data_IF_631455829948
#
_entry.id   IF_631455829948
#
_cell.length_a   1.000
_cell.length_b   1.000
_cell.length_c   1.000
_cell.angle_alpha   90.00
_cell.angle_beta   90.00
_cell.angle_gamma   90.00
#
_symmetry.space_group_name_H-M   'P 1'
#
loop_
_entity.id
_entity.type
_entity.pdbx_description
1 polymer ?
#
# COMPACT_ATOMS: atom_id res chain seq x y z
N UNK A 1 -67.45 -3.75 -1.71
CA UNK A 1 -67.73 -3.08 -3.18
C UNK A 1 -67.04 -2.00 -2.06
N UNK A 2 -65.67 -1.74 -3.02
CA UNK A 2 -65.47 -0.42 -3.54
C UNK A 2 -64.19 -0.63 -4.35
N UNK A 3 -64.33 1.08 -5.91
CA UNK A 3 -64.29 0.49 -6.39
C UNK A 3 -62.35 0.97 -6.97
N UNK A 4 -62.18 0.59 -7.71
CA UNK A 4 -60.49 0.14 -8.75
C UNK A 4 -60.31 1.80 -8.79
N UNK A 5 -59.29 2.35 -8.82
CA UNK A 5 -58.14 2.98 -9.49
C UNK A 5 -57.06 2.96 -9.35
N UNK A 6 -55.65 2.90 -10.61
CA UNK A 6 -54.65 2.33 -10.76
C UNK A 6 -54.18 4.07 -11.41
N UNK A 7 -52.52 4.28 -11.19
CA UNK A 7 -51.96 5.48 -11.43
C UNK A 7 -51.61 4.71 -12.74
N UNK A 8 -51.92 5.28 -13.69
CA UNK A 8 -50.70 5.69 -15.10
C UNK A 8 -49.64 5.16 -15.74
N UNK A 9 -49.64 4.56 -16.94
CA UNK A 9 -48.30 4.54 -17.16
C UNK A 9 -47.39 5.40 -17.98
N UNK A 10 -46.32 4.74 -17.62
CA UNK A 10 -45.02 6.18 -18.38
C UNK A 10 -45.39 6.30 -19.70
N UNK A 11 -45.03 6.90 -20.45
CA UNK A 11 -44.85 7.56 -22.29
C UNK A 11 -43.69 6.84 -22.29
N UNK A 12 -42.78 6.16 -23.43
CA UNK A 12 -41.67 5.78 -23.81
C UNK A 12 -41.48 6.94 -24.78
N UNK A 13 -40.36 7.37 -24.44
CA UNK A 13 -39.42 8.61 -25.08
C UNK A 13 -39.11 8.24 -26.31
N UNK A 14 -39.02 8.43 -27.44
CA UNK A 14 -38.38 8.27 -28.92
C UNK A 14 -37.16 8.35 -29.17
N UNK A 15 -36.21 7.83 -29.69
CA UNK A 15 -34.83 7.86 -29.66
C UNK A 15 -34.77 9.19 -31.05
N UNK A 16 -34.12 9.99 -30.22
CA UNK A 16 -33.39 11.13 -31.30
C UNK A 16 -32.03 10.81 -32.28
N UNK A 17 -32.33 11.35 -33.45
CA UNK A 17 -31.65 11.31 -34.49
C UNK A 17 -30.21 10.99 -34.19
N UNK A 18 -29.12 10.40 -34.77
CA UNK A 18 -27.53 10.77 -35.01
C UNK A 18 -27.45 11.74 -35.12
N UNK A 19 -26.66 13.22 -34.89
CA UNK A 19 -26.06 14.18 -35.31
C UNK A 19 -25.11 13.52 -36.32
N UNK A 20 -24.68 14.12 -37.39
CA UNK A 20 -23.45 14.17 -38.76
C UNK A 20 -22.13 14.14 -38.40
N UNK A 21 -21.54 13.53 -39.16
CA UNK A 21 -20.30 13.61 -38.24
C UNK A 21 -19.26 15.11 -38.68
N UNK A 22 -18.46 15.62 -37.53
CA UNK A 22 -17.77 16.78 -37.39
C UNK A 22 -16.48 15.88 -37.69
N UNK A 23 -16.50 16.91 -39.00
CA UNK A 23 -15.21 16.79 -40.09
C UNK A 23 -13.75 17.78 -39.48
N UNK A 24 -13.45 17.22 -38.15
CA UNK A 24 -11.97 17.51 -37.46
C UNK A 24 -10.66 17.24 -38.07
N UNK A 25 -10.65 17.60 -39.44
CA UNK A 25 -9.34 17.66 -40.51
C UNK A 25 -8.90 18.93 -40.19
N UNK A 26 -8.66 19.65 -39.17
CA UNK A 26 -8.09 20.78 -39.24
C UNK A 26 -6.54 20.57 -38.95
N UNK A 27 -5.66 19.64 -39.28
CA UNK A 27 -4.22 19.93 -39.48
C UNK A 27 -3.80 21.21 -39.08
N UNK A 28 -3.01 21.24 -37.81
CA UNK A 28 -2.16 22.29 -37.35
C UNK A 28 -1.40 22.11 -38.39
N UNK A 29 -1.17 23.60 -38.90
CA UNK A 29 0.13 23.09 -39.99
C UNK A 29 1.00 24.23 -39.14
N UNK A 30 1.59 23.38 -38.18
CA UNK A 30 2.96 23.89 -37.20
C UNK A 30 3.98 24.07 -38.51
N UNK A 31 4.36 25.24 -39.20
CA UNK A 31 5.20 25.34 -39.79
C UNK A 31 6.70 24.89 -38.56
N UNK A 32 7.56 24.41 -39.54
CA UNK A 32 8.89 23.26 -39.67
C UNK A 32 9.61 24.67 -38.67
N UNK A 33 9.84 25.84 -38.53
CA UNK A 33 10.23 26.55 -37.82
C UNK A 33 10.59 26.58 -36.74
N UNK A 34 9.77 25.98 -35.59
CA UNK A 34 9.85 26.13 -34.28
C UNK A 34 10.40 24.63 -33.40
N UNK A 35 10.58 23.74 -34.36
CA UNK A 35 10.70 21.74 -33.57
C UNK A 35 12.04 22.40 -32.88
N UNK A 36 12.46 21.44 -31.83
CA UNK A 36 13.69 21.06 -31.24
C UNK A 36 15.14 20.82 -31.89
N UNK A 37 15.60 21.75 -31.48
CA UNK A 37 16.87 21.17 -32.33
C UNK A 37 17.63 19.94 -31.51
N UNK A 38 18.83 19.43 -31.97
CA UNK A 38 19.41 18.53 -31.56
C UNK A 38 20.85 18.83 -31.31
N UNK A 39 20.82 19.00 -30.07
CA UNK A 39 22.93 19.13 -29.67
C UNK A 39 23.63 18.01 -30.00
N UNK A 40 24.99 18.34 -30.33
CA UNK A 40 25.90 17.15 -30.87
C UNK A 40 25.94 16.09 -29.56
N UNK A 41 25.46 16.25 -28.19
CA UNK A 41 25.36 15.36 -27.10
C UNK A 41 24.21 14.03 -27.44
N UNK A 42 22.88 14.60 -28.75
CA UNK A 42 21.59 13.70 -29.01
C UNK A 42 20.63 14.29 -28.12
N UNK A 43 21.22 15.44 -26.94
CA UNK A 43 19.88 16.51 -26.80
C UNK A 43 18.86 16.76 -27.01
N UNK A 44 17.59 17.41 -27.01
CA UNK A 44 16.79 17.94 -27.82
C UNK A 44 16.71 19.10 -26.66
N UNK A 45 17.16 20.70 -27.51
CA UNK A 45 16.72 21.44 -27.00
C UNK A 45 15.68 22.77 -27.63
N UNK A 46 14.33 23.07 -26.95
CA UNK A 46 13.66 23.98 -27.66
C UNK A 46 13.62 25.40 -27.36
N UNK A 47 12.98 25.87 -28.38
CA UNK A 47 13.20 27.54 -27.97
C UNK A 47 13.26 28.35 -26.80
N UNK A 48 12.59 27.29 -25.73
CA UNK A 48 11.94 27.79 -24.53
C UNK A 48 13.37 27.57 -23.47
N UNK A 49 14.63 26.54 -24.25
CA UNK A 49 15.47 26.07 -23.12
C UNK A 49 15.42 25.13 -22.33
N UNK A 50 13.96 24.43 -22.84
CA UNK A 50 13.81 23.44 -22.89
C UNK A 50 14.96 21.76 -22.68
N UNK A 51 15.54 20.97 -21.83
CA UNK A 51 17.01 20.30 -22.93
C UNK A 51 15.80 18.80 -22.16
N UNK A 52 15.31 17.86 -22.98
CA UNK A 52 14.90 17.04 -22.91
C UNK A 52 15.47 15.60 -23.93
N UNK A 53 16.29 14.62 -23.19
CA UNK A 53 16.40 13.08 -23.69
C UNK A 53 15.64 12.80 -24.74
N UNK A 54 16.09 12.38 -26.25
CA UNK A 54 15.07 11.79 -26.84
C UNK A 54 14.53 10.57 -27.03
N UNK A 55 15.99 9.72 -25.89
CA UNK A 55 15.28 8.49 -26.00
C UNK A 55 14.99 7.76 -24.30
N UNK A 56 15.03 8.80 -23.53
CA UNK A 56 14.59 8.56 -22.11
C UNK A 56 13.21 9.49 -21.65
N UNK A 57 12.98 10.58 -22.53
CA UNK A 57 12.02 12.26 -22.55
C UNK A 57 12.24 12.50 -20.88
N UNK A 58 12.96 12.44 -20.18
CA UNK A 58 13.93 13.09 -19.38
C UNK A 58 13.94 14.40 -19.29
N UNK A 59 13.88 15.68 -18.50
CA UNK A 59 14.19 17.16 -18.47
C UNK A 59 15.57 17.18 -18.20
N UNK A 60 16.59 17.84 -18.86
CA UNK A 60 17.90 17.73 -18.00
C UNK A 60 18.04 19.57 -18.02
N UNK A 61 17.06 20.36 -18.11
CA UNK A 61 16.80 21.94 -17.95
C UNK A 61 17.67 21.94 -16.02
N UNK A 62 16.66 21.18 -15.24
CA UNK A 62 17.35 21.35 -13.66
C UNK A 62 18.07 20.99 -13.00
N UNK A 63 18.83 19.82 -14.09
CA UNK A 63 20.30 19.32 -13.34
C UNK A 63 21.53 19.96 -14.10
N UNK A 64 21.33 20.69 -14.82
CA UNK A 64 22.37 21.74 -15.42
C UNK A 64 21.71 23.22 -14.76
N UNK A 65 21.09 23.74 -14.12
CA UNK A 65 20.86 24.82 -13.42
C UNK A 65 21.86 24.94 -12.30
N UNK A 66 21.83 23.26 -11.27
CA UNK A 66 22.21 23.17 -10.61
C UNK A 66 23.83 22.75 -10.61
N UNK A 67 24.80 22.42 -12.14
CA UNK A 67 26.02 21.92 -12.35
C UNK A 67 26.19 23.32 -12.52
N UNK A 68 25.80 24.47 -13.10
CA UNK A 68 26.38 25.81 -13.30
C UNK A 68 26.84 26.89 -12.08
N UNK A 69 25.87 26.56 -11.12
CA UNK A 69 25.68 27.23 -10.03
C UNK A 69 26.82 27.52 -8.89
N UNK A 70 27.57 26.18 -9.04
CA UNK A 70 28.73 25.86 -8.66
C UNK A 70 29.73 26.45 -8.84
N UNK A 71 30.02 27.71 -9.82
CA UNK A 71 31.60 28.33 -10.58
C UNK A 71 31.81 29.27 -10.36
N UNK A 72 31.39 30.23 -8.87
CA UNK A 72 31.38 31.42 -8.17
C UNK A 72 31.14 32.20 -7.03
N UNK A 73 31.59 31.34 -5.89
CA UNK A 73 31.63 32.48 -4.77
C UNK A 73 32.47 31.97 -3.66
N UNK A 74 33.95 32.25 -3.81
CA UNK A 74 35.06 32.40 -3.02
C UNK A 74 35.66 33.37 -2.53
N UNK A 75 35.04 34.14 -1.97
CA UNK A 75 36.04 34.95 -0.62
C UNK A 75 34.90 35.64 0.50
N UNK A 76 35.22 35.13 1.63
CA UNK A 76 35.45 35.70 2.73
C UNK A 76 35.19 34.99 4.05
N UNK A 77 36.21 34.63 4.63
CA UNK A 77 36.41 34.53 6.23
C UNK A 77 35.11 34.69 7.24
N UNK A 78 34.35 33.71 7.49
CA UNK A 78 33.87 34.10 8.52
C UNK A 78 33.24 32.40 9.11
N UNK A 79 34.60 32.12 10.09
CA UNK A 79 34.13 30.66 10.77
C UNK A 79 32.77 30.28 11.63
N UNK A 80 31.45 29.88 10.69
CA UNK A 80 30.35 29.54 10.80
C UNK A 80 30.61 27.81 11.24
N UNK A 81 30.71 27.52 12.38
CA UNK A 81 30.44 26.13 12.86
C UNK A 81 29.32 25.43 12.78
N UNK A 82 29.37 24.99 10.74
CA UNK A 82 28.15 24.04 10.94
C UNK A 82 28.48 22.68 11.09
N UNK A 83 27.30 22.59 12.14
CA UNK A 83 27.14 21.59 12.68
C UNK A 83 26.40 20.31 11.34
N UNK A 84 26.54 19.42 11.24
CA UNK A 84 26.43 18.68 9.82
C UNK A 84 24.73 18.79 9.97
N UNK A 85 24.16 19.19 8.94
CA UNK A 85 22.97 19.17 8.71
C UNK A 85 23.13 17.53 8.49
N UNK A 86 22.06 16.89 9.25
CA UNK A 86 22.15 15.12 8.66
C UNK A 86 21.35 15.01 7.28
N UNK A 87 22.23 14.73 6.01
CA UNK A 87 22.12 15.19 4.90
C UNK A 87 20.74 13.75 4.98
N UNK A 88 19.36 13.84 5.22
CA UNK A 88 18.87 12.90 4.48
C UNK A 88 18.91 12.46 2.72
N UNK A 89 19.68 11.41 3.15
CA UNK A 89 19.73 10.32 1.87
C UNK A 89 18.47 9.89 1.33
N UNK A 90 17.47 10.81 0.82
CA UNK A 90 16.69 9.73 0.30
C UNK A 90 17.23 8.91 -0.94
N UNK A 91 17.01 7.63 0.07
CA UNK A 91 17.70 6.40 -0.85
C UNK A 91 16.44 6.05 -1.84
N UNK A 92 16.93 6.40 -3.11
CA UNK A 92 16.25 6.23 -4.30
C UNK A 92 16.62 4.42 -4.34
N UNK A 93 15.55 3.72 -3.96
CA UNK A 93 16.02 2.18 -4.26
C UNK A 93 16.91 1.63 -5.35
N UNK A 94 18.07 0.95 -4.87
CA UNK A 94 19.14 0.18 -6.13
C UNK A 94 17.78 -0.67 -6.44
N UNK A 95 17.45 -0.28 -7.81
CA UNK A 95 16.28 -1.53 -8.41
C UNK A 95 17.50 -2.45 -9.48
N UNK A 96 18.23 -2.31 -8.73
CA UNK A 96 19.45 -3.82 -9.07
C UNK A 96 19.28 -4.98 -9.00
N UNK A 97 18.62 -5.06 -7.44
CA UNK A 97 18.58 -6.41 -6.87
C UNK A 97 17.55 -7.02 -6.89
N UNK A 98 16.95 -8.61 -7.76
CA UNK A 98 15.75 -8.97 -8.12
C UNK A 98 14.80 -8.38 -9.57
N UNK A 99 15.85 -8.17 -10.29
CA UNK A 99 15.05 -8.01 -11.66
C UNK A 99 13.73 -8.67 -12.17
N UNK A 100 12.85 -7.88 -11.81
CA UNK A 100 11.56 -8.98 -12.15
C UNK A 100 11.28 -10.02 -13.84
N UNK A 101 11.63 -10.85 -14.35
CA UNK A 101 11.56 -11.04 -15.23
C UNK A 101 10.28 -11.45 -16.16
N UNK A 102 10.08 -11.77 -17.22
CA UNK A 102 9.42 -11.52 -18.16
C UNK A 102 8.68 -13.16 -17.90
N UNK A 103 7.26 -13.25 -17.75
CA UNK A 103 6.71 -14.92 -17.77
C UNK A 103 6.73 -15.13 -18.92
N UNK A 104 6.87 -14.92 -20.20
CA UNK A 104 7.05 -15.74 -21.49
C UNK A 104 8.64 -16.10 -21.68
N UNK A 105 9.50 -15.16 -21.88
CA UNK A 105 10.94 -15.09 -22.07
C UNK A 105 11.89 -15.05 -21.23
N UNK A 106 11.87 -14.78 -19.73
CA UNK A 106 12.29 -14.62 -18.47
C UNK A 106 13.60 -13.56 -19.04
N UNK A 107 13.50 -12.62 -19.33
CA UNK A 107 14.29 -11.21 -19.78
C UNK A 107 13.63 -10.49 -18.71
N UNK A 108 14.63 -9.23 -18.24
CA UNK A 108 13.66 -8.12 -17.76
C UNK A 108 12.39 -7.49 -17.85
N UNK A 109 11.35 -7.52 -17.31
CA UNK A 109 10.30 -7.11 -17.40
C UNK A 109 10.09 -5.47 -17.70
N UNK A 110 9.50 -5.04 -18.35
CA UNK A 110 9.52 -3.49 -18.35
C UNK A 110 8.19 -3.06 -18.54
N UNK A 111 6.98 -4.11 -18.69
CA UNK A 111 5.80 -3.71 -18.63
C UNK A 111 4.81 -4.88 -17.35
N UNK A 112 3.82 -4.36 -16.40
CA UNK A 112 2.97 -5.03 -15.68
C UNK A 112 1.61 -5.55 -16.72
N UNK A 113 1.06 -6.31 -16.17
CA UNK A 113 -0.47 -6.53 -16.36
C UNK A 113 -1.30 -5.40 -15.90
N UNK A 114 -1.76 -4.40 -16.61
CA UNK A 114 -2.63 -3.11 -16.07
C UNK A 114 -4.44 -3.79 -15.03
N UNK A 115 -4.25 -5.25 -14.92
CA UNK A 115 -5.38 -5.13 -14.42
C UNK A 115 -5.08 -5.91 -13.00
N UNK A 116 -4.00 -7.13 -13.49
CA UNK A 116 -3.65 -7.65 -12.10
C UNK A 116 -2.04 -7.21 -11.43
N UNK A 117 -1.47 -6.38 -12.27
CA UNK A 117 -0.05 -6.20 -11.79
C UNK A 117 0.67 -7.07 -11.69
N UNK A 118 0.19 -8.46 -11.33
CA UNK A 118 1.09 -9.66 -10.63
C UNK A 118 2.48 -10.21 -12.13
N UNK A 119 1.34 -10.17 -13.12
CA UNK A 119 2.23 -10.47 -14.46
C UNK A 119 2.91 -9.60 -15.38
N UNK A 120 4.33 -9.89 -15.02
CA UNK A 120 5.21 -9.11 -15.57
C UNK A 120 6.17 -9.20 -16.99
N UNK A 121 5.91 -8.55 -17.98
CA UNK A 121 5.94 -8.61 -19.44
C UNK A 121 7.48 -8.08 -19.76
N UNK A 122 8.68 -8.26 -20.51
CA UNK A 122 9.32 -7.60 -21.27
C UNK A 122 9.05 -6.30 -22.60
N UNK A 123 7.60 -6.97 -22.76
CA UNK A 123 7.29 -5.85 -24.23
C UNK A 123 5.72 -6.23 -24.15
N UNK A 124 4.93 -5.10 -24.99
CA UNK A 124 3.48 -5.22 -24.61
C UNK A 124 3.16 -6.73 -26.10
N UNK A 125 4.14 -7.19 -26.79
CA UNK A 125 3.94 -8.17 -27.63
C UNK A 125 3.76 -9.52 -26.69
N UNK A 126 4.18 -9.63 -25.67
CA UNK A 126 4.68 -10.42 -24.76
C UNK A 126 3.19 -10.93 -23.86
N UNK A 127 2.77 -9.62 -23.39
CA UNK A 127 1.56 -9.57 -22.94
C UNK A 127 0.81 -10.24 -23.40
N UNK A 128 0.91 -9.83 -24.82
CA UNK A 128 -0.76 -10.00 -26.26
C UNK A 128 -0.39 -11.80 -26.08
N UNK A 129 0.75 -12.11 -26.22
CA UNK A 129 1.12 -13.72 -26.36
C UNK A 129 0.61 -14.24 -25.37
N UNK A 130 1.09 -13.82 -24.08
CA UNK A 130 -0.21 -14.06 -22.90
C UNK A 130 -1.17 -14.52 -22.91
N UNK A 131 -1.96 -12.84 -23.48
CA UNK A 131 -3.39 -13.09 -23.21
C UNK A 131 -4.52 -14.21 -23.07
N UNK A 132 -4.39 -15.04 -23.42
CA UNK A 132 -5.31 -16.10 -23.45
C UNK A 132 -4.92 -17.18 -21.84
N UNK A 133 -3.74 -17.00 -21.70
CA UNK A 133 -3.20 -17.91 -20.57
C UNK A 133 -2.86 -17.21 -19.26
N UNK A 134 -2.81 -15.88 -19.78
CA UNK A 134 -2.84 -14.90 -18.59
C UNK A 134 -4.69 -14.67 -18.09
N UNK A 135 -5.57 -14.42 -18.94
CA UNK A 135 -6.46 -13.89 -18.40
C UNK A 135 -7.21 -15.10 -17.45
N UNK A 136 -6.84 -16.45 -17.67
CA UNK A 136 -7.33 -17.48 -16.46
C UNK A 136 -6.83 -17.17 -14.91
N UNK A 137 -6.02 -16.99 -14.89
CA UNK A 137 -4.61 -15.85 -13.82
C UNK A 137 -5.29 -14.93 -13.24
N UNK A 138 -5.41 -14.22 -14.57
CA UNK A 138 -5.50 -12.62 -14.49
C UNK A 138 -6.78 -12.78 -13.33
N UNK A 139 -7.97 -13.20 -14.44
CA UNK A 139 -9.62 -13.12 -13.52
C UNK A 139 -9.54 -13.63 -12.17
N UNK A 140 -8.86 -14.83 -11.89
CA UNK A 140 -8.53 -15.57 -10.20
C UNK A 140 -8.26 -14.72 -9.36
N UNK A 141 -7.11 -13.58 -9.69
CA UNK A 141 -6.82 -12.30 -8.94
C UNK A 141 -7.25 -11.36 -8.63
N UNK A 142 -8.05 -10.69 -10.14
CA UNK A 142 -9.05 -9.54 -10.01
C UNK A 142 -10.22 -10.16 -9.69
N UNK A 143 -11.03 -11.56 -8.61
CA UNK A 143 -11.19 -11.53 -7.86
C UNK A 143 -12.21 -9.88 -6.81
N UNK A 144 -12.75 -9.49 -7.05
CA UNK A 144 -12.83 -8.52 -6.27
C UNK A 144 -12.68 -8.64 -4.68
N UNK A 145 -11.74 -7.89 -4.28
CA UNK A 145 -11.34 -8.51 -3.15
C UNK A 145 -12.46 -7.25 -2.10
N UNK A 146 -13.61 -7.79 -1.60
CA UNK A 146 -14.33 -7.34 -0.49
C UNK A 146 -13.23 -6.31 0.76
N UNK A 147 -13.06 -5.15 1.01
CA UNK A 147 -12.25 -4.38 1.94
C UNK A 147 -13.45 -3.70 2.87
N UNK A 148 -13.35 -4.01 3.86
CA UNK A 148 -14.53 -3.71 5.17
C UNK A 148 -13.72 -2.96 5.99
N UNK A 149 -14.00 -1.58 6.27
CA UNK A 149 -13.49 -0.41 7.25
C UNK A 149 -14.62 -0.80 8.45
N UNK A 150 -14.43 -1.30 9.61
CA UNK A 150 -15.22 -1.05 10.76
C UNK A 150 -14.07 -0.28 11.27
N UNK A 151 -14.51 1.14 11.27
CA UNK A 151 -14.15 1.95 12.77
C UNK A 151 -15.16 3.56 12.39
N UNK A 152 -14.74 4.16 13.10
CA UNK A 152 -15.15 5.73 13.32
C UNK A 152 -13.66 6.51 12.20
N UNK A 153 -11.93 6.36 12.38
CA UNK A 153 -11.62 7.15 11.75
C UNK A 153 -11.90 6.65 10.05
N UNK A 154 -12.49 7.99 9.42
CA UNK A 154 -12.20 8.20 7.89
C UNK A 154 -10.87 8.33 7.18
N UNK A 155 -9.79 8.63 7.82
CA UNK A 155 -8.24 9.04 7.51
C UNK A 155 -7.81 7.83 7.10
N UNK A 156 -7.78 6.78 7.64
CA UNK A 156 -7.06 5.91 6.85
C UNK A 156 -8.21 5.16 5.82
N UNK A 157 -8.77 5.25 5.73
CA UNK A 157 -9.88 4.21 4.99
C UNK A 157 -10.41 5.20 3.07
N UNK A 158 -10.09 6.58 3.92
CA UNK A 158 -10.03 8.02 3.06
C UNK A 158 -8.47 7.32 1.80
N UNK A 159 -7.33 7.26 2.54
CA UNK A 159 -6.40 7.30 1.64
C UNK A 159 -6.27 5.57 0.95
N UNK A 160 -7.37 4.97 1.89
CA UNK A 160 -6.89 3.16 0.63
C UNK A 160 -8.10 3.53 -0.44
N UNK A 161 -9.38 3.98 -0.04
CA UNK A 161 -10.16 3.94 -1.07
C UNK A 161 -9.50 4.56 -1.96
N UNK A 162 -8.79 5.57 -2.36
CA UNK A 162 -7.74 6.11 -3.38
C UNK A 162 -7.46 5.49 -4.41
N UNK A 163 -6.67 4.24 -3.52
CA UNK A 163 -5.25 3.67 -4.30
C UNK A 163 -5.95 2.08 -4.48
N UNK A 164 -7.42 1.69 -3.80
CA UNK A 164 -7.86 0.51 -3.75
C UNK A 164 -9.25 0.77 -4.93
N UNK A 165 -9.71 1.91 -5.22
CA UNK A 165 -11.20 1.60 -5.94
C UNK A 165 -10.95 1.33 -7.15
N UNK A 166 -9.74 0.30 -7.82
CA UNK A 166 -9.76 -0.27 -9.60
C UNK A 166 -9.53 -1.92 -8.59
N UNK A 167 -8.68 -2.15 -7.76
CA UNK A 167 -9.09 -3.22 -7.12
C UNK A 167 -9.90 -3.76 -6.18
N UNK A 168 -10.66 -2.94 -5.60
CA UNK A 168 -11.35 -3.98 -4.56
C UNK A 168 -12.79 -2.75 -4.62
N UNK A 169 -13.71 -4.09 -4.30
CA UNK A 169 -15.18 -3.45 -3.44
C UNK A 169 -15.08 -2.63 -2.02
N UNK A 170 -14.79 -1.34 -1.62
CA UNK A 170 -14.49 -0.52 -0.81
C UNK A 170 -16.13 -0.63 -0.07
N UNK A 171 -16.39 -1.35 0.92
CA UNK A 171 -17.53 -1.14 2.23
C UNK A 171 -17.38 -0.24 3.20
N UNK A 172 -18.01 0.98 3.56
CA UNK A 172 -17.28 1.02 4.86
C UNK A 172 -19.11 0.73 5.59
N UNK A 173 -18.92 0.29 6.05
CA UNK A 173 -20.41 0.25 7.24
C UNK A 173 -20.59 0.49 8.19
N UNK A 174 -21.72 1.63 7.79
CA UNK A 174 -21.77 2.29 8.64
C UNK A 174 -22.36 2.07 10.26
N UNK A 175 -22.55 1.08 9.84
CA UNK A 175 -23.11 0.45 11.38
C UNK A 175 -22.35 -0.82 11.79
N UNK A 176 -21.95 -1.50 12.77
CA UNK A 176 -21.31 -2.78 13.13
C UNK A 176 -22.32 -4.08 12.94
N UNK A 177 -23.52 -3.86 12.65
CA UNK A 177 -24.80 -5.08 12.04
C UNK A 177 -24.48 -5.27 10.36
N UNK A 178 -23.77 -4.27 9.85
CA UNK A 178 -23.85 -4.21 8.02
C UNK A 178 -22.38 -5.03 8.20
N UNK A 179 -21.56 -4.81 8.85
CA UNK A 179 -20.08 -5.43 9.28
C UNK A 179 -20.26 -7.64 9.32
N UNK A 180 -21.43 -7.15 10.82
CA UNK A 180 -21.65 -8.66 10.63
C UNK A 180 -22.23 -9.52 9.68
N UNK A 181 -23.22 -8.83 8.59
CA UNK A 181 -24.05 -9.28 7.76
C UNK A 181 -22.94 -9.41 6.95
N UNK A 182 -22.21 -8.86 6.55
CA UNK A 182 -20.89 -9.50 5.42
C UNK A 182 -19.81 -10.49 5.58
N UNK A 183 -19.90 -10.78 7.26
CA UNK A 183 -19.09 -11.64 7.52
C UNK A 183 -19.65 -12.55 7.88
N UNK A 184 -20.94 -13.28 8.03
CA UNK A 184 -21.73 -14.12 7.43
C UNK A 184 -22.44 -14.45 6.34
N UNK A 185 -22.17 -13.50 5.50
CA UNK A 185 -22.37 -13.62 3.81
C UNK A 185 -21.29 -14.83 3.68
N UNK A 186 -21.74 -15.71 2.74
CA UNK A 186 -21.12 -16.83 1.64
C UNK A 186 -20.21 -16.16 1.26
N UNK A 187 -19.97 -15.61 1.05
CA UNK A 187 -18.75 -14.39 -0.13
C UNK A 187 -17.23 -14.35 0.89
N UNK A 188 -16.27 -15.56 0.85
CA UNK A 188 -14.77 -15.19 1.74
C UNK A 188 -14.52 -13.79 1.38
N UNK A 189 -14.42 -13.08 2.77
CA UNK A 189 -13.67 -11.57 3.13
C UNK A 189 -12.28 -12.00 2.79
N UNK A 190 -11.60 -11.53 1.83
CA UNK A 190 -10.17 -10.89 1.94
C UNK A 190 -9.18 -10.08 3.30
N UNK A 191 -10.17 -9.36 3.27
CA UNK A 191 -9.78 -8.21 4.20
C UNK A 191 -10.40 -7.27 4.87
N UNK A 192 -10.24 -7.39 6.04
CA UNK A 192 -11.29 -6.48 7.41
C UNK A 192 -9.92 -5.88 8.01
N UNK A 193 -10.49 -4.35 7.86
CA UNK A 193 -9.30 -3.44 8.80
C UNK A 193 -9.93 -3.17 10.00
N UNK A 194 -9.79 -2.93 10.82
CA UNK A 194 -10.66 -2.78 12.07
C UNK A 194 -10.12 -1.15 12.83
N UNK A 195 -10.49 0.15 12.57
CA UNK A 195 -9.61 1.22 13.12
C UNK A 195 -10.84 1.54 13.92
N UNK A 196 -10.10 2.11 15.15
CA UNK A 196 -10.91 2.56 16.33
C UNK A 196 -11.86 1.73 17.34
N UNK A 197 -11.20 2.00 18.38
CA UNK A 197 -12.61 2.01 20.19
C UNK A 197 -12.89 0.37 19.85
N UNK A 198 -12.45 -0.27 21.26
CA UNK A 198 -13.40 -1.61 21.68
C UNK A 198 -15.06 -1.58 21.51
N UNK A 199 -15.78 -0.59 21.29
CA UNK A 199 -16.70 -0.63 21.19
C UNK A 199 -17.20 -1.61 20.53
N UNK A 200 -17.15 -1.94 19.56
CA UNK A 200 -16.80 -3.41 18.57
C UNK A 200 -16.58 -4.22 18.87
N UNK A 201 -15.64 -4.30 19.77
CA UNK A 201 -15.03 -5.88 20.40
C UNK A 201 -16.04 -6.59 21.76
N UNK A 202 -16.77 -5.33 22.39
CA UNK A 202 -17.97 -5.84 23.39
C UNK A 202 -18.58 -6.68 22.93
N UNK A 203 -19.10 -6.27 21.57
CA UNK A 203 -19.31 -7.88 20.85
C UNK A 203 -18.84 -8.89 20.73
N UNK A 204 -18.90 -9.95 21.87
CA UNK A 204 -17.96 -10.96 21.98
C UNK A 204 -18.79 -12.04 20.55
N UNK A 205 -19.97 -12.01 19.60
CA UNK A 205 -20.10 -12.85 18.71
C UNK A 205 -19.61 -12.18 17.47
N UNK A 206 -19.16 -10.80 17.35
CA UNK A 206 -18.53 -10.31 16.01
C UNK A 206 -16.62 -10.14 16.12
N UNK A 207 -16.57 -10.54 17.78
CA UNK A 207 -15.67 -11.24 17.54
C UNK A 207 -15.07 -12.39 17.16
N UNK A 208 -15.63 -13.41 17.76
CA UNK A 208 -15.68 -14.71 17.52
C UNK A 208 -15.95 -14.86 15.74
N UNK A 209 -16.68 -14.09 14.88
CA UNK A 209 -16.81 -14.37 13.61
C UNK A 209 -15.52 -13.71 12.87
N UNK A 210 -14.78 -12.48 13.40
CA UNK A 210 -13.60 -12.11 12.97
C UNK A 210 -12.63 -13.22 13.10
N UNK A 211 -12.19 -14.04 14.06
CA UNK A 211 -11.95 -14.95 14.48
C UNK A 211 -11.81 -16.44 13.76
N UNK A 212 -12.83 -16.77 13.14
CA UNK A 212 -13.56 -17.85 12.43
C UNK A 212 -13.27 -16.96 11.10
N UNK A 213 -13.71 -16.07 10.50
CA UNK A 213 -12.97 -15.80 9.54
C UNK A 213 -11.55 -15.80 9.21
N UNK A 214 -10.76 -15.07 10.20
CA UNK A 214 -9.47 -15.66 10.15
C UNK A 214 -8.84 -17.04 10.43
N UNK A 215 -9.11 -17.88 11.07
CA UNK A 215 -8.83 -18.89 11.00
C UNK A 215 -9.12 -20.21 10.63
N UNK A 216 -10.14 -20.11 9.51
CA UNK A 216 -11.02 -20.70 9.06
C UNK A 216 -10.86 -20.60 7.43
N UNK A 217 -11.19 -18.83 7.12
CA UNK A 217 -11.16 -18.83 5.76
C UNK A 217 -9.99 -17.53 4.97
N UNK A 218 -9.21 -17.68 6.12
CA UNK A 218 -8.11 -17.17 5.11
C UNK A 218 -7.71 -15.53 4.94
N UNK A 219 -8.87 -14.99 6.07
CA UNK A 219 -8.98 -13.28 5.93
C UNK A 219 -7.86 -13.03 6.54
N UNK A 220 -7.55 -11.75 6.32
CA UNK A 220 -6.52 -10.86 6.77
C UNK A 220 -7.23 -9.86 7.67
N UNK A 221 -6.99 -9.50 8.72
CA UNK A 221 -7.20 -8.71 9.40
C UNK A 221 -6.36 -7.49 10.12
N UNK A 222 -6.07 -6.31 10.10
CA UNK A 222 -5.87 -5.36 10.43
C UNK A 222 -6.20 -4.56 11.65
N UNK A 223 -5.27 -4.54 12.75
CA UNK A 223 -5.91 -4.13 14.26
C UNK A 223 -4.94 -2.59 14.22
N UNK A 224 -5.91 -1.53 13.93
CA UNK A 224 -5.21 -0.39 13.82
C UNK A 224 -6.17 0.81 15.34
N UNK A 225 -5.44 0.56 16.57
CA UNK A 225 -5.81 2.15 17.22
C UNK A 225 -5.59 3.14 16.84
N UNK A 226 -7.06 3.75 16.43
CA UNK A 226 -6.48 5.45 16.58
C UNK A 226 -6.62 6.70 17.54
N UNK A 227 -7.44 5.75 18.65
CA UNK A 227 -7.47 6.79 19.68
C UNK A 227 -6.79 5.82 21.07
N UNK A 228 -5.79 6.78 21.91
CA UNK A 228 -5.38 5.97 23.03
C UNK A 228 -6.25 5.85 24.35
N UNK A 229 -7.48 6.57 23.85
CA UNK A 229 -8.57 6.93 24.95
C UNK A 229 -9.57 5.86 24.60
N UNK A 230 -9.46 5.09 23.77
CA UNK A 230 -10.71 4.38 23.23
C UNK A 230 -11.29 2.71 23.77
N UNK A 231 -9.28 1.80 23.84
CA UNK A 231 -9.59 0.68 24.33
C UNK A 231 -9.04 0.89 25.85
N UNK A 232 -9.62 0.17 26.74
CA UNK A 232 -8.87 -0.18 28.29
C UNK A 232 -7.86 -1.33 27.34
N UNK A 233 -6.39 -1.14 28.11
CA UNK A 233 -5.40 -2.28 27.56
C UNK A 233 -5.94 -3.81 27.56
N UNK A 234 -6.84 -3.88 28.23
CA UNK A 234 -7.64 -5.35 28.67
C UNK A 234 -8.35 -5.77 27.69
N UNK A 235 -8.70 -4.56 26.37
CA UNK A 235 -10.03 -5.17 25.78
C UNK A 235 -8.84 -5.91 24.38
N UNK A 236 -8.08 -4.84 24.20
CA UNK A 236 -7.20 -5.16 23.07
C UNK A 236 -6.52 -6.28 23.11
N UNK A 237 -5.59 -6.32 24.32
CA UNK A 237 -5.02 -8.15 24.79
C UNK A 237 -5.95 -9.04 24.36
N UNK A 238 -7.15 -8.63 24.94
CA UNK A 238 -8.43 -10.07 24.93
C UNK A 238 -8.57 -10.54 23.50
N UNK A 239 -8.70 -9.29 22.36
CA UNK A 239 -8.26 -9.58 21.22
C UNK A 239 -7.17 -10.38 20.72
N UNK A 240 -6.33 -9.99 21.01
CA UNK A 240 -5.37 -11.06 20.99
C UNK A 240 -5.18 -12.47 21.43
N UNK A 241 -5.59 -12.73 22.51
CA UNK A 241 -5.97 -14.07 22.87
C UNK A 241 -6.72 -14.75 22.42
N UNK A 242 -8.34 -13.83 21.78
CA UNK A 242 -9.23 -14.98 21.08
C UNK A 242 -8.43 -15.37 19.93
N UNK A 243 -6.96 -14.79 19.16
CA UNK A 243 -6.58 -14.93 17.70
C UNK A 243 -5.65 -16.14 18.17
N UNK A 244 -5.20 -15.98 19.73
CA UNK A 244 -4.16 -16.83 19.90
C UNK A 244 -3.18 -16.50 20.27
N UNK A 245 -2.77 -15.19 19.91
CA UNK A 245 -1.55 -14.44 20.06
C UNK A 245 -1.39 -14.31 21.74
N UNK A 246 -0.19 -13.91 22.14
CA UNK A 246 0.51 -14.19 23.62
C UNK A 246 1.05 -12.30 23.49
N UNK A 247 0.33 -11.32 22.50
CA UNK A 247 0.90 -9.87 22.22
C UNK A 247 0.38 -9.45 23.39
N UNK A 248 0.79 -8.28 23.94
CA UNK A 248 0.51 -7.77 25.19
C UNK A 248 0.77 -5.81 25.13
N UNK A 249 -0.23 -5.02 25.54
CA UNK A 249 -0.02 -3.72 25.36
C UNK A 249 1.45 -3.34 26.02
N UNK A 250 2.26 -2.63 25.37
CA UNK A 250 3.63 -1.85 25.95
C UNK A 250 3.05 -0.27 26.25
N UNK A 251 3.89 0.12 26.03
CA UNK A 251 3.70 1.74 26.31
C UNK A 251 3.65 2.26 25.23
N UNK A 252 3.12 3.70 25.10
CA UNK A 252 3.11 4.71 24.11
C UNK A 252 4.10 5.22 24.13
N UNK A 253 4.87 5.35 23.00
CA UNK A 253 6.00 6.12 22.83
C UNK A 253 6.15 6.67 21.56
N UNK A 254 6.78 8.12 20.99
CA UNK A 254 6.82 9.02 20.28
C UNK A 254 8.55 8.79 20.23
N UNK A 255 8.92 8.11 19.22
CA UNK A 255 10.29 7.37 18.90
C UNK A 255 10.65 7.65 17.39
N UNK A 256 11.47 7.45 17.00
CA UNK A 256 12.27 6.86 15.61
C UNK A 256 12.18 5.51 15.51
N UNK A 257 11.11 5.27 14.82
CA UNK A 257 10.67 3.12 14.63
C UNK A 257 11.73 3.24 13.37
N UNK A 258 12.43 1.63 13.23
CA UNK A 258 12.75 0.87 12.46
C UNK A 258 12.47 -0.16 11.57
N UNK A 259 12.54 0.10 10.57
CA UNK A 259 12.12 -1.40 9.74
C UNK A 259 12.73 -3.02 10.59
N UNK A 260 12.36 -3.85 10.32
CA UNK A 260 12.65 -5.16 11.31
C UNK A 260 14.11 -5.38 10.27
N UNK A 261 15.37 -5.85 10.96
CA UNK A 261 16.56 -6.36 10.06
C UNK A 261 16.30 -7.38 9.21
N UNK A 262 15.09 -8.04 9.61
CA UNK A 262 14.65 -9.53 8.82
C UNK A 262 14.01 -8.81 7.81
N UNK A 263 13.01 -7.79 8.12
CA UNK A 263 12.23 -7.18 6.65
C UNK A 263 13.38 -6.88 6.02
N UNK A 264 14.46 -5.87 5.96
CA UNK A 264 15.30 -4.99 5.59
C UNK A 264 16.27 -6.18 4.89
N UNK A 265 16.91 -7.09 5.67
CA UNK A 265 17.59 -7.93 4.63
C UNK A 265 16.73 -9.20 3.10
N UNK A 266 15.43 -8.51 3.59
CA UNK A 266 14.91 -9.53 2.28
C UNK A 266 14.61 -10.73 2.40
N UNK A 267 13.79 -11.56 1.14
CA UNK A 267 13.68 -12.58 1.48
C UNK A 267 14.47 -13.50 0.97
N UNK A 268 15.77 -13.31 0.26
CA UNK A 268 17.02 -13.98 0.58
C UNK A 268 17.65 -14.88 1.65
N UNK A 269 17.27 -14.17 2.39
CA UNK A 269 18.14 -14.83 3.85
C UNK A 269 17.27 -15.67 4.63
N UNK A 270 15.67 -16.07 4.23
CA UNK A 270 14.71 -16.25 4.68
C UNK A 270 14.65 -17.93 4.87
N UNK A 271 15.43 -18.62 5.71
CA UNK A 271 15.21 -20.20 4.83
C UNK A 271 14.39 -21.00 5.56
N UNK A 272 13.88 -20.68 6.76
CA UNK A 272 12.87 -21.64 7.82
C UNK A 272 11.67 -21.86 7.19
N UNK A 273 10.82 -22.97 7.99
CA UNK A 273 9.39 -23.39 7.86
C UNK A 273 8.62 -22.31 9.13
N UNK A 274 9.50 -21.72 10.20
CA UNK A 274 9.52 -20.90 11.00
C UNK A 274 8.97 -19.31 10.94
N UNK A 275 9.23 -18.77 9.84
CA UNK A 275 9.35 -17.32 9.49
C UNK A 275 7.82 -17.25 8.70
N UNK A 276 6.95 -17.52 8.57
CA UNK A 276 5.71 -18.11 7.81
C UNK A 276 5.31 -16.41 7.60
N UNK A 277 5.12 -15.89 8.71
CA UNK A 277 4.53 -14.35 8.71
C UNK A 277 5.69 -13.30 8.16
N UNK A 278 6.92 -13.16 8.52
CA UNK A 278 7.87 -12.49 7.65
C UNK A 278 8.17 -12.73 6.24
N UNK A 279 7.76 -13.61 6.14
CA UNK A 279 7.98 -14.40 4.11
C UNK A 279 6.25 -13.75 3.48
N UNK A 280 5.56 -14.29 4.24
CA UNK A 280 4.06 -13.49 3.60
C UNK A 280 3.99 -12.59 3.16
N UNK A 281 4.75 -11.30 4.97
CA UNK A 281 4.46 -9.91 4.79
C UNK A 281 5.38 -9.47 3.55
N UNK A 282 6.90 -9.97 3.42
CA UNK A 282 7.38 -9.61 2.40
C UNK A 282 6.88 -9.53 0.94
N UNK A 283 6.50 -10.76 0.80
CA UNK A 283 5.41 -11.17 -0.59
C UNK A 283 4.56 -10.31 -0.67
N UNK A 284 3.80 -9.85 0.21
CA UNK A 284 2.68 -8.64 0.11
C UNK A 284 3.42 -7.69 -0.04
N UNK A 285 4.54 -7.03 0.49
CA UNK A 285 5.07 -5.86 0.42
C UNK A 285 5.88 -5.41 -1.03
N UNK A 286 5.85 -6.54 -2.39
CA UNK A 286 6.48 -6.03 -3.44
C UNK A 286 6.54 -5.17 -3.99
N UNK A 287 5.51 -4.55 -4.15
CA UNK A 287 4.90 -3.35 -4.86
C UNK A 287 4.89 -1.97 -3.89
N UNK A 288 5.17 -2.62 -2.49
CA UNK A 288 5.06 -1.19 -1.23
C UNK A 288 6.20 -0.55 -0.77
N UNK A 289 6.30 0.54 -0.98
CA UNK A 289 7.79 0.89 -0.48
C UNK A 289 7.93 1.44 0.94
N UNK A 290 8.15 0.24 1.62
CA UNK A 290 8.52 0.70 2.85
C UNK A 290 9.69 1.52 3.46
N UNK A 291 9.15 2.26 4.09
CA UNK A 291 10.68 3.07 4.86
C UNK A 291 11.42 2.87 5.45
N UNK A 292 12.54 3.03 5.47
CA UNK A 292 13.60 1.79 6.77
C UNK A 292 13.31 2.87 8.17
N UNK A 293 13.03 3.77 8.28
CA UNK A 293 13.31 4.51 9.35
C UNK A 293 11.95 5.52 9.37
N UNK A 294 10.78 6.05 10.43
CA UNK A 294 10.18 6.95 10.12
C UNK A 294 9.74 7.12 11.89
N UNK A 295 9.50 8.38 12.17
CA UNK A 295 8.93 8.89 13.71
C UNK A 295 7.63 8.92 13.57
N UNK A 296 7.51 8.30 14.72
CA UNK A 296 5.60 8.39 15.29
C UNK A 296 5.75 8.34 16.81
N UNK A 297 4.08 8.84 16.64
CA UNK A 297 3.40 8.51 18.22
C UNK A 297 2.71 6.67 18.16
N UNK A 298 3.32 6.16 18.73
CA UNK A 298 3.01 4.46 18.57
C UNK A 298 2.85 4.16 20.02
N UNK A 299 1.84 3.36 19.92
CA UNK A 299 1.62 1.89 20.75
C UNK A 299 1.68 1.27 20.76
N UNK A 300 3.11 0.38 21.39
CA UNK A 300 3.64 -0.40 21.54
C UNK A 300 3.31 -1.51 21.89
N UNK A 301 3.43 -3.15 21.39
CA UNK A 301 3.22 -3.72 22.04
C UNK A 301 4.13 -5.03 22.30
N UNK A 302 3.88 -5.78 23.46
CA UNK A 302 5.10 -6.89 23.96
C UNK A 302 5.21 -8.02 23.30
N UNK A 303 6.02 -9.43 23.49
CA UNK A 303 6.01 -10.41 23.33
C UNK A 303 5.53 -10.97 21.79
N UNK A 304 6.05 -10.13 21.15
CA UNK A 304 5.84 -10.38 19.41
C UNK A 304 7.03 -10.90 19.38
N UNK A 305 6.66 -11.91 18.38
CA UNK A 305 7.94 -13.07 17.68
C UNK A 305 8.57 -12.44 16.68
N UNK A 306 10.11 -12.12 16.76
CA UNK A 306 10.99 -11.36 15.85
C UNK A 306 10.79 -11.55 14.50
N UNK A 307 10.07 -12.74 14.18
CA UNK A 307 9.70 -13.29 12.70
C UNK A 307 8.14 -12.65 12.56
N UNK A 308 7.57 -12.02 13.16
CA UNK A 308 5.67 -11.35 13.40
C UNK A 308 6.20 -10.13 12.78
N UNK A 309 7.13 -9.22 14.00
CA UNK A 309 8.13 -7.79 14.15
C UNK A 309 7.47 -7.00 12.74
N UNK A 310 7.01 -5.82 12.57
CA UNK A 310 7.46 -5.25 11.14
C UNK A 310 8.35 -3.92 11.38
N UNK A 311 7.76 -3.31 12.28
CA UNK A 311 8.55 -2.17 13.13
C UNK A 311 8.79 -2.08 14.31
N UNK A 312 9.88 -1.39 14.78
CA UNK A 312 10.52 -1.52 16.21
C UNK A 312 10.94 -0.18 16.84
N UNK A 313 10.83 -0.02 18.10
CA UNK A 313 11.49 0.90 18.76
C UNK A 313 12.57 1.19 18.27
N UNK A 314 13.70 2.15 18.76
CA UNK A 314 15.11 2.11 18.66
C UNK A 314 15.60 1.39 19.97
N UNK A 315 14.61 1.16 21.16
CA UNK A 315 14.83 0.44 21.72
C UNK A 315 15.00 -1.22 21.61
N UNK A 316 13.98 -1.31 21.21
CA UNK A 316 13.36 -2.79 20.75
C UNK A 316 14.15 -3.19 20.03
N UNK A 317 15.01 -2.53 18.86
CA UNK A 317 15.80 -2.81 17.98
C UNK A 317 17.31 -2.94 18.78
N UNK A 318 17.66 -2.40 19.69
CA UNK A 318 18.98 -2.47 20.66
C UNK A 318 18.99 -3.87 21.25
N UNK A 319 17.80 -4.39 21.53
CA UNK A 319 17.29 -5.38 22.68
C UNK A 319 17.46 -6.65 21.44
N UNK A 320 16.63 -6.75 20.19
CA UNK A 320 16.80 -7.81 19.48
C UNK A 320 17.34 -9.46 19.63
N UNK A 321 19.00 -8.61 19.50
CA UNK A 321 20.25 -9.83 19.55
C UNK A 321 19.55 -11.23 20.35
N UNK A 322 19.58 -12.35 20.59
CA UNK A 322 19.20 -13.15 20.74
C UNK A 322 17.98 -13.30 21.45
N UNK A 323 16.70 -12.44 21.20
CA UNK A 323 15.59 -12.82 21.90
C UNK A 323 14.47 -13.15 20.84
N UNK A 324 13.61 -14.05 21.46
CA UNK A 324 12.77 -15.36 20.44
C UNK A 324 11.22 -14.09 20.30
N UNK A 325 11.64 -13.04 21.37
CA UNK A 325 10.16 -11.90 21.17
C UNK A 325 10.58 -10.68 21.55
N UNK A 326 10.05 -9.98 21.18
CA UNK A 326 10.58 -8.15 21.08
C UNK A 326 9.07 -7.17 21.28
N UNK A 327 9.46 -5.98 21.45
CA UNK A 327 8.61 -4.85 21.59
C UNK A 327 8.52 -4.33 20.04
N UNK A 328 6.91 -4.30 19.52
CA UNK A 328 6.82 -3.81 17.98
C UNK A 328 5.77 -2.62 18.08
N UNK A 329 6.47 -2.10 17.26
CA UNK A 329 5.33 -0.75 16.67
C UNK A 329 4.21 -1.23 16.28
N UNK A 330 4.77 -2.11 15.39
CA UNK A 330 3.61 -2.71 13.90
C UNK A 330 4.24 -4.37 13.99
N UNK A 331 2.57 -4.96 14.00
CA UNK A 331 3.59 -6.75 13.43
C UNK A 331 2.55 -7.54 12.97
N UNK A 332 2.79 -8.56 12.36
CA UNK A 332 2.28 -9.59 11.14
C UNK A 332 2.10 -10.89 11.79
N UNK A 333 1.42 -11.39 12.02
CA UNK A 333 1.50 -12.57 12.47
C UNK A 333 0.08 -13.81 11.32
N UNK A 334 0.78 -14.73 11.52
CA UNK A 334 -0.26 -16.07 10.67
C UNK A 334 -1.11 -16.65 11.66
N UNK A 335 -2.39 -16.74 11.95
CA UNK A 335 -3.74 -17.36 12.51
C UNK A 335 -4.51 -17.90 11.97
N UNK A 336 -4.65 -19.57 11.89
CA UNK A 336 -5.08 -20.29 11.07
C UNK A 336 -4.49 -20.36 9.74
N UNK A 337 -6.22 -20.24 8.93
CA UNK A 337 -5.17 -19.98 7.33
C UNK A 337 -5.33 -18.49 7.04
N UNK A 338 -5.72 -17.55 8.00
CA UNK A 338 -5.65 -15.77 7.76
C UNK A 338 -4.20 -15.33 8.19
N UNK A 339 -4.79 -14.00 8.39
CA UNK A 339 -3.78 -13.25 9.35
C UNK A 339 -3.93 -12.02 9.88
N UNK A 340 -3.29 -11.47 11.01
CA UNK A 340 -3.33 -10.68 11.97
C UNK A 340 -2.02 -9.61 12.11
N UNK A 341 -2.52 -8.53 11.52
CA UNK A 341 -1.85 -7.32 11.60
C UNK A 341 -2.12 -6.18 12.83
N UNK A 342 -1.22 -5.87 13.36
CA UNK A 342 -1.21 -4.25 14.28
C UNK A 342 -0.45 -3.63 13.91
N UNK A 343 -0.61 -2.32 13.92
CA UNK A 343 -0.22 -0.93 13.82
C UNK A 343 -0.60 0.14 14.69
N UNK A 344 0.48 0.24 15.87
CA UNK A 344 0.17 1.16 16.43
C UNK A 344 0.53 2.12 16.88
N UNK A 345 0.80 2.90 15.50
CA UNK A 345 0.57 4.53 14.88
C UNK A 345 -0.74 5.18 15.23
N UNK A 346 -0.85 5.93 16.08
CA UNK A 346 -1.72 6.59 16.29
C UNK A 346 -2.71 7.41 15.61
N UNK A 347 -1.46 8.16 14.86
CA UNK A 347 -2.18 9.05 13.62
C UNK A 347 -2.64 8.58 12.77
N UNK A 348 -2.24 7.28 11.97
CA UNK A 348 -2.16 6.42 10.83
C UNK A 348 -2.03 7.52 9.83
N UNK A 349 -1.26 8.55 9.76
CA UNK A 349 -1.07 9.34 8.83
C UNK A 349 0.63 8.80 8.14
N UNK A 350 0.89 9.01 7.11
CA UNK A 350 2.19 8.99 6.17
C UNK A 350 2.00 7.76 5.88
N UNK A 351 3.52 7.36 6.64
CA UNK A 351 3.73 5.81 6.27
C UNK A 351 3.09 5.18 6.94
N UNK A 352 2.59 4.57 8.19
CA UNK A 352 1.52 4.02 8.55
C UNK A 352 0.64 3.11 6.82
N UNK A 353 0.05 4.15 5.94
CA UNK A 353 -0.89 3.64 5.30
C UNK A 353 0.27 2.66 4.21
N UNK A 354 1.49 3.24 3.69
CA UNK A 354 2.21 2.44 3.19
C UNK A 354 2.26 0.54 3.67
N UNK A 355 2.88 0.82 5.38
CA UNK A 355 2.17 -0.43 5.98
C UNK A 355 1.29 -1.40 6.00
N UNK A 356 -0.21 -0.46 6.13
CA UNK A 356 -1.47 -0.93 5.95
C UNK A 356 -1.32 -1.77 4.27
N UNK A 357 -1.24 -1.03 3.17
CA UNK A 357 -1.03 -1.41 2.04
C UNK A 357 -0.06 -2.56 2.30
N UNK A 358 0.89 -2.85 2.31
CA UNK A 358 2.35 -3.58 2.36
C UNK A 358 1.78 -5.22 3.47
N UNK A 359 1.25 -5.16 4.78
CA UNK A 359 -0.03 -6.06 5.09
C UNK A 359 -1.03 -6.85 4.00
N UNK A 360 -1.82 -5.62 3.49
CA UNK A 360 -2.86 -6.27 2.85
C UNK A 360 -2.45 -6.96 1.12
N UNK A 361 -1.34 -6.31 0.53
CA UNK A 361 -0.77 -6.88 -0.61
C UNK A 361 -1.20 -5.84 -2.00
N UNK A 362 -1.06 -4.53 -1.81
CA UNK A 362 -1.67 -3.83 -2.36
C UNK A 362 -0.72 -3.41 -3.30
#
# INVERSE_FOLDING_TARGET
MSHSSPPHASIPRHPTKPSDPIDDAQLFNFSDEDGPIQLSDGTLRCKHALEVCAVCNIDYTFMREILDDDSGFIDSDESMMYLPEEEEFYYMPDMSSNGTRCDICGQPAAVACTECEESLYCSPEHRQLDAQNHASKCNSITTKVEFVVVGTSNKLSDGLSGATSHKYDTSQPSQLQEASDLLKSSKPLSILLIVDSPTTTNDTNLLKLFVTSVKDHGTTVIIAPTTMKAASNAELENIFTEFGLNWKLGQVSNDKITLSPHIAAGVSKIQTSQAQGLAEFLRRSVSVFLPHTYTTEALQITNVSTNEAVYLSSQALADIAGKDSVEAVSAFASVGKGWVGYIGDTSLEGWSEFVVKAMLGL
#
